data_IF_450678050910
#
_entry.id   IF_450678050910
#
_cell.length_a   1.000
_cell.length_b   1.000
_cell.length_c   1.000
_cell.angle_alpha   90.00
_cell.angle_beta   90.00
_cell.angle_gamma   90.00
#
_symmetry.space_group_name_H-M   'P 1'
#
loop_
_entity.id
_entity.type
_entity.pdbx_description
1 polymer ?
#
# COMPACT_ATOMS: atom_id res chain seq x y z
N UNK A 1 10.88 -37.12 -0.23
CA UNK A 1 9.47 -37.09 0.60
C UNK A 1 8.98 -36.00 0.81
N UNK A 2 8.27 -35.05 -0.30
CA UNK A 2 7.21 -34.24 -0.38
C UNK A 2 6.03 -34.55 0.55
N UNK A 3 5.88 -34.06 1.69
CA UNK A 3 4.40 -34.78 2.77
C UNK A 3 3.22 -33.26 1.90
N UNK A 4 3.09 -33.58 0.86
CA UNK A 4 1.69 -33.01 -0.03
C UNK A 4 0.69 -33.39 1.48
N UNK A 5 0.61 -32.19 2.00
CA UNK A 5 -0.85 -31.95 3.06
C UNK A 5 -2.01 -32.32 2.08
N UNK A 6 -2.26 -33.23 2.33
CA UNK A 6 -3.83 -33.68 1.88
C UNK A 6 -5.03 -32.86 2.35
N UNK A 7 -5.52 -32.05 1.59
CA UNK A 7 -6.68 -30.75 2.39
C UNK A 7 -8.29 -31.87 2.97
N UNK A 8 -8.21 -31.39 4.47
CA UNK A 8 -8.80 -31.95 5.35
C UNK A 8 -10.31 -32.32 4.80
N UNK A 9 -10.87 -33.31 5.23
CA UNK A 9 -12.39 -33.75 4.57
C UNK A 9 -13.17 -32.91 5.39
N UNK A 10 -14.22 -33.05 4.69
CA UNK A 10 -15.30 -32.00 5.34
C UNK A 10 -15.93 -32.12 6.81
N UNK A 11 -15.73 -33.29 7.34
CA UNK A 11 -16.26 -33.70 9.04
C UNK A 11 -14.79 -33.18 9.66
N UNK A 12 -13.20 -33.36 9.55
CA UNK A 12 -12.44 -32.79 9.81
C UNK A 12 -12.66 -31.27 10.34
N UNK A 13 -13.11 -30.09 8.88
CA UNK A 13 -13.67 -29.00 9.24
C UNK A 13 -14.37 -28.27 10.65
N UNK A 14 -15.67 -29.51 10.65
CA UNK A 14 -16.30 -29.40 11.56
C UNK A 14 -15.85 -28.93 13.00
N UNK A 15 -14.85 -29.71 13.58
CA UNK A 15 -14.38 -29.73 14.55
C UNK A 15 -13.24 -28.40 14.83
N UNK A 16 -12.90 -28.09 14.24
CA UNK A 16 -11.71 -27.12 14.18
C UNK A 16 -12.22 -25.81 13.64
N UNK A 17 -11.87 -25.01 15.15
CA UNK A 17 -12.15 -23.22 14.88
C UNK A 17 -10.69 -23.05 13.60
N UNK A 18 -11.88 -22.61 12.48
CA UNK A 18 -10.99 -21.94 11.21
C UNK A 18 -9.71 -21.46 11.62
N UNK A 19 -9.75 -20.19 12.68
CA UNK A 19 -8.41 -19.60 12.49
C UNK A 19 -8.01 -19.75 14.39
N UNK A 20 -7.05 -20.05 14.68
CA UNK A 20 -6.45 -20.34 15.86
C UNK A 20 -4.93 -18.93 16.13
N UNK A 21 -5.84 -17.92 17.11
CA UNK A 21 -4.98 -16.59 17.41
C UNK A 21 -3.55 -17.41 18.18
N UNK A 22 -2.49 -16.87 18.09
CA UNK A 22 -1.24 -17.24 18.48
C UNK A 22 -0.11 -15.58 18.44
N UNK A 23 0.17 -15.34 19.52
CA UNK A 23 0.68 -14.09 20.15
C UNK A 23 2.03 -14.41 19.81
N UNK A 24 2.13 -13.53 18.79
CA UNK A 24 3.68 -13.35 18.34
C UNK A 24 4.27 -11.97 18.59
N UNK A 25 6.02 -12.25 19.12
CA UNK A 25 6.40 -10.76 19.83
C UNK A 25 6.73 -10.60 18.05
N UNK A 26 6.88 -9.46 18.31
CA UNK A 26 7.98 -8.61 17.27
C UNK A 26 9.52 -8.84 17.20
N UNK A 27 9.68 -9.30 16.58
CA UNK A 27 11.19 -9.54 16.41
C UNK A 27 12.06 -8.71 15.10
N UNK A 28 13.14 -8.00 15.40
CA UNK A 28 14.05 -7.29 14.37
C UNK A 28 14.51 -8.70 13.59
N UNK A 29 14.49 -9.06 12.30
CA UNK A 29 15.06 -10.15 11.70
C UNK A 29 17.03 -9.56 11.90
N UNK A 30 18.07 -10.16 12.04
CA UNK A 30 19.20 -10.40 11.35
C UNK A 30 19.61 -9.72 10.70
N UNK A 31 19.65 -8.32 9.75
CA UNK A 31 20.48 -8.23 9.21
C UNK A 31 21.90 -8.71 8.69
N UNK A 32 22.23 -8.43 9.46
CA UNK A 32 24.12 -9.03 9.32
C UNK A 32 23.96 -10.63 8.58
N UNK A 33 22.54 -11.13 8.22
CA UNK A 33 22.93 -12.57 7.61
C UNK A 33 22.85 -12.78 6.15
N UNK A 34 23.04 -11.15 5.69
CA UNK A 34 22.97 -10.61 4.75
C UNK A 34 24.44 -10.61 4.25
N UNK A 35 25.81 -10.85 3.54
CA UNK A 35 26.70 -11.27 3.34
C UNK A 35 27.25 -9.24 3.34
N UNK A 36 26.19 -8.66 2.43
CA UNK A 36 26.81 -7.23 2.27
C UNK A 36 26.70 -6.35 3.79
N UNK A 37 25.51 -7.04 4.52
CA UNK A 37 25.71 -5.82 5.80
C UNK A 37 26.08 -6.97 6.57
N UNK A 38 26.61 -7.73 6.68
CA UNK A 38 27.83 -8.75 8.08
C UNK A 38 28.27 -7.42 8.93
N UNK A 39 28.79 -6.50 8.47
CA UNK A 39 29.69 -5.20 9.43
C UNK A 39 28.38 -4.29 9.86
N UNK A 40 27.66 -4.22 9.13
CA UNK A 40 26.52 -2.86 9.48
C UNK A 40 26.49 -3.37 10.85
N UNK A 41 26.63 -2.13 11.80
CA UNK A 41 26.45 -1.50 13.17
C UNK A 41 24.74 -1.24 13.67
N UNK A 42 24.50 -1.47 14.66
CA UNK A 42 22.84 -1.55 15.26
C UNK A 42 22.91 0.65 15.23
N UNK A 43 23.76 0.95 15.72
CA UNK A 43 23.36 2.87 15.63
C UNK A 43 23.59 3.32 13.72
N UNK A 44 24.58 2.21 12.95
CA UNK A 44 24.03 2.57 11.44
C UNK A 44 22.18 1.55 10.99
N UNK A 45 21.81 1.38 11.68
CA UNK A 45 21.11 0.39 11.13
C UNK A 45 19.85 1.46 11.42
N UNK A 46 20.03 1.85 12.70
CA UNK A 46 18.79 2.70 13.42
C UNK A 46 18.93 4.72 12.37
N UNK A 47 20.27 4.49 11.87
CA UNK A 47 19.94 5.61 11.01
C UNK A 47 19.19 5.63 9.61
N UNK A 48 18.83 6.64 9.84
CA UNK A 48 17.62 7.21 8.80
C UNK A 48 18.55 7.55 7.21
N UNK A 49 19.72 8.43 7.66
CA UNK A 49 20.47 8.55 6.25
C UNK A 49 21.44 7.14 5.31
N UNK A 50 21.72 6.27 6.28
CA UNK A 50 22.33 5.31 6.07
C UNK A 50 21.16 4.13 5.23
N UNK A 51 20.10 3.98 6.04
CA UNK A 51 19.21 3.17 5.29
C UNK A 51 18.66 3.89 3.86
N UNK A 52 18.48 5.17 3.42
CA UNK A 52 18.23 5.64 2.68
C UNK A 52 19.84 5.78 1.47
N UNK A 53 20.61 5.75 1.86
CA UNK A 53 22.00 5.88 0.81
C UNK A 53 21.52 4.24 0.76
N UNK A 54 21.85 3.05 1.61
CA UNK A 54 22.11 2.08 1.38
C UNK A 54 20.55 1.40 0.31
N UNK A 55 19.69 1.92 0.15
CA UNK A 55 19.06 1.36 -0.73
C UNK A 55 19.12 0.26 -1.88
N UNK A 56 18.76 -0.66 -2.03
CA UNK A 56 19.33 -1.76 -3.37
C UNK A 56 18.10 -0.80 -4.57
N UNK A 57 18.51 -0.53 -5.11
CA UNK A 57 17.90 0.20 -6.51
C UNK A 57 18.23 -0.60 -7.70
N UNK A 58 19.17 -1.55 -8.19
CA UNK A 58 19.62 -2.41 -9.03
C UNK A 58 19.77 -3.58 -9.06
N UNK A 59 20.15 -4.85 -9.60
CA UNK A 59 20.23 -6.25 -10.07
C UNK A 59 21.69 -6.47 -9.40
N UNK A 60 22.83 -5.10 -9.71
CA UNK A 60 24.05 -5.35 -8.94
C UNK A 60 24.11 -5.00 -7.84
N UNK A 61 23.71 -4.17 -7.20
CA UNK A 61 23.61 -3.47 -5.59
C UNK A 61 22.90 -5.05 -5.18
N UNK A 62 21.46 -5.51 -5.47
CA UNK A 62 21.39 -6.32 -4.89
C UNK A 62 22.30 -8.14 -4.90
N UNK A 63 22.78 -8.17 -5.54
CA UNK A 63 24.07 -8.87 -5.52
C UNK A 63 24.83 -9.02 -4.35
N UNK A 64 25.37 -7.16 -4.43
CA UNK A 64 26.59 -7.05 -3.40
C UNK A 64 25.40 -7.27 -2.02
N UNK A 65 24.63 -6.93 -2.06
CA UNK A 65 24.30 -7.25 -0.54
C UNK A 65 23.44 -9.02 -0.41
N UNK A 66 22.93 -10.01 -1.07
CA UNK A 66 22.42 -10.94 -0.74
C UNK A 66 24.14 -11.72 -1.14
N UNK A 67 25.12 -11.72 -1.85
CA UNK A 67 25.98 -12.59 -2.05
C UNK A 67 25.89 -13.26 -2.58
N UNK A 68 26.24 -14.65 -2.20
CA UNK A 68 26.07 -16.08 -3.03
C UNK A 68 24.29 -16.30 -2.61
N UNK A 69 23.83 -16.02 -1.70
CA UNK A 69 22.11 -16.43 -1.36
C UNK A 69 22.05 -16.36 -2.13
N UNK A 70 21.89 -15.86 -3.08
CA UNK A 70 20.01 -15.78 -4.57
C UNK A 70 21.34 -16.77 -5.74
N UNK A 71 20.58 -17.28 -6.40
CA UNK A 71 20.95 -18.00 -7.44
C UNK A 71 21.11 -17.30 -8.91
N UNK A 72 21.22 -17.63 -9.94
CA UNK A 72 21.80 -16.76 -11.05
C UNK A 72 19.81 -16.80 -11.92
N UNK A 73 19.45 -17.82 -11.61
CA UNK A 73 17.87 -18.04 -11.86
C UNK A 73 17.19 -16.81 -11.26
N UNK A 74 17.17 -16.80 -10.19
CA UNK A 74 16.53 -15.16 -9.58
C UNK A 74 16.66 -14.07 -10.42
N UNK A 75 18.14 -13.92 -10.23
CA UNK A 75 18.34 -12.41 -10.74
C UNK A 75 17.86 -12.16 -12.53
N UNK A 76 18.19 -13.59 -13.46
CA UNK A 76 17.59 -13.74 -14.35
C UNK A 76 15.89 -13.22 -14.52
N UNK A 77 15.07 -14.62 -13.71
CA UNK A 77 13.54 -14.04 -13.83
C UNK A 77 13.50 -12.25 -13.32
N UNK A 78 14.29 -12.01 -12.22
CA UNK A 78 14.08 -10.25 -12.42
C UNK A 78 14.29 -9.51 -13.33
N UNK A 79 15.16 -9.76 -13.77
CA UNK A 79 15.77 -8.74 -15.13
C UNK A 79 14.46 -8.91 -16.59
N UNK A 80 14.11 -10.17 -16.26
CA UNK A 80 13.33 -10.07 -17.35
C UNK A 80 11.66 -9.46 -16.67
N UNK A 81 11.44 -9.57 -15.36
CA UNK A 81 10.27 -8.76 -14.98
C UNK A 81 10.42 -7.20 -15.31
N UNK A 82 12.11 -6.54 -15.05
CA UNK A 82 12.35 -5.52 -15.32
C UNK A 82 12.22 -4.70 -16.09
N UNK A 83 12.43 -5.82 -17.39
CA UNK A 83 12.02 -5.29 -19.02
C UNK A 83 11.03 -5.36 -19.47
N UNK A 84 10.24 -6.27 -19.15
CA UNK A 84 9.29 -7.02 -19.31
C UNK A 84 7.71 -6.63 -18.86
N UNK A 85 7.79 -6.16 -17.64
CA UNK A 85 6.68 -5.81 -16.78
C UNK A 85 6.37 -4.75 -15.88
N UNK A 86 7.53 -4.24 -15.57
CA UNK A 86 7.78 -3.41 -14.14
C UNK A 86 7.38 -1.94 -14.13
N UNK A 87 6.29 -1.68 -13.69
CA UNK A 87 5.76 -0.48 -13.61
C UNK A 87 6.80 0.81 -12.79
N UNK A 88 7.60 0.07 -12.13
CA UNK A 88 7.77 0.92 -10.83
C UNK A 88 9.24 0.15 -10.82
N UNK A 89 10.38 1.34 -10.93
CA UNK A 89 11.83 0.96 -10.40
C UNK A 89 12.15 0.46 -9.33
N UNK A 90 13.15 0.04 -8.89
CA UNK A 90 13.81 -1.11 -7.86
C UNK A 90 14.15 0.07 -7.09
N UNK A 91 13.49 0.28 -5.65
CA UNK A 91 14.10 0.88 -4.65
C UNK A 91 13.62 0.28 -3.41
N UNK A 92 14.45 -0.49 -2.67
CA UNK A 92 13.73 -1.39 -1.56
C UNK A 92 14.94 -1.04 -0.56
N UNK A 93 14.39 -0.32 0.84
CA UNK A 93 15.16 0.34 1.88
C UNK A 93 15.78 -1.04 2.22
N UNK A 94 16.93 -1.03 3.21
CA UNK A 94 17.55 -2.32 3.98
C UNK A 94 16.03 -2.77 4.68
N UNK A 95 16.09 -1.74 5.61
CA UNK A 95 14.39 -2.28 6.35
C UNK A 95 13.74 -3.43 6.03
N UNK A 96 13.00 -3.28 4.64
CA UNK A 96 12.27 -3.94 4.38
C UNK A 96 12.95 -4.98 3.52
N UNK A 97 13.84 -4.59 2.89
CA UNK A 97 14.92 -6.26 2.34
C UNK A 97 15.29 -7.11 3.70
N UNK A 98 15.32 -6.46 5.02
CA UNK A 98 15.47 -7.27 6.04
C UNK A 98 14.30 -8.30 6.62
N UNK A 99 12.70 -7.87 6.06
CA UNK A 99 11.70 -8.68 6.35
C UNK A 99 11.28 -10.25 5.25
N UNK A 100 12.48 -10.33 4.48
CA UNK A 100 12.31 -11.39 3.70
C UNK A 100 13.27 -12.47 4.08
N UNK A 101 12.93 -13.12 4.00
CA UNK A 101 13.02 -14.58 3.83
C UNK A 101 14.22 -14.83 5.63
N UNK A 102 13.17 -14.47 6.05
CA UNK A 102 13.77 -13.96 7.86
C UNK A 102 14.45 -15.47 8.15
N UNK A 103 13.51 -16.78 8.09
CA UNK A 103 13.56 -18.01 8.55
C UNK A 103 13.75 -19.08 7.71
N UNK A 104 14.91 -17.97 6.64
CA UNK A 104 15.62 -19.09 5.36
C UNK A 104 16.84 -19.79 5.99
N UNK A 105 17.06 -20.76 5.17
CA UNK A 105 18.21 -21.76 5.56
C UNK A 105 19.43 -21.09 3.68
N UNK A 106 20.39 -20.55 4.45
CA UNK A 106 21.22 -19.73 4.07
C UNK A 106 22.04 -20.32 3.04
N UNK A 107 21.49 -21.42 2.54
CA UNK A 107 22.30 -22.06 1.58
C UNK A 107 21.39 -21.75 -0.26
N UNK A 108 22.39 -21.40 -0.73
CA UNK A 108 21.93 -20.82 -1.93
C UNK A 108 20.67 -20.78 -2.98
N UNK A 109 20.37 -22.26 -3.03
CA UNK A 109 19.64 -22.74 -3.63
C UNK A 109 17.98 -22.89 -2.55
N UNK A 110 18.26 -22.96 -1.46
CA UNK A 110 17.29 -23.04 -0.25
C UNK A 110 16.55 -21.70 0.17
N UNK A 111 18.15 -20.36 -0.02
CA UNK A 111 17.50 -19.31 0.19
C UNK A 111 16.65 -18.65 -0.96
N UNK A 112 16.64 -18.88 -2.18
CA UNK A 112 16.92 -18.45 -3.42
C UNK A 112 15.07 -18.86 -3.46
N UNK A 113 14.64 -20.32 -3.07
CA UNK A 113 13.05 -20.39 -2.67
C UNK A 113 12.61 -19.94 -2.10
N UNK A 114 12.88 -19.87 -0.92
CA UNK A 114 12.48 -18.86 0.33
C UNK A 114 12.25 -17.94 -0.20
N UNK A 115 12.93 -17.25 -0.53
CA UNK A 115 13.04 -15.70 -1.24
C UNK A 115 12.20 -15.76 -2.36
N UNK A 116 11.73 -16.43 -2.76
CA UNK A 116 10.79 -16.56 -4.14
C UNK A 116 9.41 -16.51 -3.76
N UNK A 117 9.12 -17.35 -2.57
CA UNK A 117 7.86 -17.71 -2.10
C UNK A 117 7.42 -16.37 -1.18
N UNK A 118 8.49 -15.53 -0.66
CA UNK A 118 8.42 -14.93 0.26
C UNK A 118 7.02 -13.66 -0.10
N UNK A 119 6.29 -13.45 0.77
CA UNK A 119 5.12 -12.41 0.51
C UNK A 119 5.87 -11.25 0.63
N UNK A 120 6.54 -10.51 1.65
CA UNK A 120 7.21 -9.40 1.00
C UNK A 120 7.92 -8.97 0.09
N UNK A 121 8.88 -9.78 -0.33
CA UNK A 121 9.44 -10.01 -1.90
C UNK A 121 8.54 -9.79 -3.13
N UNK A 122 7.29 -10.76 -2.72
CA UNK A 122 5.95 -10.48 -3.34
C UNK A 122 5.84 -9.01 -4.37
N UNK A 123 5.73 -8.02 -3.03
CA UNK A 123 5.05 -6.94 -3.83
C UNK A 123 5.70 -5.66 -4.01
N UNK A 124 7.21 -6.13 -3.00
CA UNK A 124 8.37 -4.82 -2.93
C UNK A 124 9.50 -5.43 -4.53
N UNK A 125 9.56 -6.38 -4.86
CA UNK A 125 10.29 -6.91 -5.45
C UNK A 125 9.87 -8.16 -6.56
N UNK A 126 8.89 -8.22 -7.02
CA UNK A 126 8.34 -8.76 -8.49
C UNK A 126 9.33 -9.67 -9.18
N UNK A 127 9.20 -10.77 -9.62
CA UNK A 127 9.90 -11.29 -10.73
C UNK A 127 8.92 -11.86 -11.81
N UNK A 128 9.77 -12.08 -12.69
CA UNK A 128 8.64 -12.71 -14.22
C UNK A 128 7.70 -14.00 -14.19
N UNK A 129 8.34 -15.00 -13.15
CA UNK A 129 7.18 -15.73 -12.60
C UNK A 129 6.53 -15.31 -11.78
N UNK A 130 6.39 -14.50 -11.12
CA UNK A 130 5.21 -14.02 -10.29
C UNK A 130 3.83 -13.62 -11.03
N UNK A 131 4.06 -12.82 -12.59
CA UNK A 131 2.95 -12.66 -13.33
C UNK A 131 2.10 -13.49 -13.82
N UNK A 132 1.19 -13.07 -13.89
CA UNK A 132 -0.04 -14.10 -14.56
C UNK A 132 0.12 -14.52 -16.08
N UNK A 133 0.95 -15.78 -16.58
CA UNK A 133 1.10 -15.78 -17.95
C UNK A 133 0.30 -15.80 -18.94
N UNK A 134 -0.97 -15.35 -18.90
CA UNK A 134 -1.94 -14.68 -20.08
C UNK A 134 -2.71 -13.82 -19.95
N UNK A 135 -2.82 -13.11 -18.94
CA UNK A 135 -3.74 -12.00 -18.66
C UNK A 135 -2.59 -11.24 -17.61
N UNK A 136 -1.44 -10.96 -17.65
CA UNK A 136 -0.99 -10.05 -16.67
C UNK A 136 -1.73 -8.34 -16.63
N UNK A 137 -2.74 -8.18 -17.83
CA UNK A 137 -3.08 -6.63 -17.51
C UNK A 137 -4.55 -7.39 -18.18
N UNK A 138 -5.62 -6.73 -16.82
CA UNK A 138 -6.78 -7.03 -17.75
C UNK A 138 -7.31 -5.55 -18.81
N UNK A 139 -8.22 -5.88 -19.80
CA UNK A 139 -8.31 -5.14 -21.20
C UNK A 139 -8.47 -3.86 -20.89
N UNK A 140 -9.21 -3.63 -19.22
CA UNK A 140 -9.91 -2.89 -19.38
C UNK A 140 -8.36 -1.77 -18.24
N UNK A 141 -7.49 -2.20 -18.06
CA UNK A 141 -6.45 -1.63 -17.13
C UNK A 141 -6.17 0.01 -17.19
N UNK A 142 -6.28 0.44 -16.70
CA UNK A 142 -5.28 1.72 -16.74
C UNK A 142 -4.04 2.26 -16.16
N UNK A 143 -3.18 3.04 -16.53
CA UNK A 143 -2.02 3.92 -15.51
C UNK A 143 -3.03 4.47 -14.54
N UNK A 144 -3.78 5.55 -14.75
CA UNK A 144 -4.23 6.23 -13.82
C UNK A 144 -5.63 5.49 -13.43
N UNK A 145 -5.62 4.28 -13.05
CA UNK A 145 -7.07 3.42 -13.03
C UNK A 145 -8.05 4.20 -11.96
N UNK A 146 -7.62 5.39 -11.58
CA UNK A 146 -8.56 6.16 -10.48
C UNK A 146 -8.84 7.18 -11.03
N UNK A 147 -8.55 7.79 -12.35
CA UNK A 147 -8.64 8.75 -12.46
C UNK A 147 -8.26 10.18 -12.20
N UNK A 148 -7.24 9.82 -10.71
CA UNK A 148 -6.80 11.39 -10.16
C UNK A 148 -6.09 12.36 -10.61
N UNK A 149 -5.64 12.40 -11.66
CA UNK A 149 -5.30 13.50 -12.88
C UNK A 149 -6.28 14.47 -13.20
N UNK A 150 -7.31 13.90 -13.58
CA UNK A 150 -8.61 14.54 -14.19
C UNK A 150 -9.50 15.13 -13.24
N UNK A 151 -8.96 15.08 -11.63
CA UNK A 151 -9.82 15.31 -10.75
C UNK A 151 -9.06 16.36 -10.32
N UNK A 152 -8.03 16.84 -10.16
CA UNK A 152 -7.19 17.14 -10.72
C UNK A 152 -7.65 19.38 -9.92
N UNK A 153 -7.94 20.00 -9.45
CA UNK A 153 -8.33 21.16 -9.03
C UNK A 153 -7.27 22.71 -8.88
N UNK A 154 -5.78 21.90 -8.67
CA UNK A 154 -4.24 22.25 -8.58
C UNK A 154 -3.55 21.36 -9.20
N UNK A 155 -2.91 21.13 -9.63
CA UNK A 155 -1.24 19.69 -10.02
C UNK A 155 -1.41 19.07 -8.55
N UNK A 156 -1.36 18.20 -8.49
CA UNK A 156 -1.46 17.23 -6.96
C UNK A 156 -2.37 17.39 -6.22
N UNK A 157 -3.56 18.36 -6.37
CA UNK A 157 -4.66 18.45 -5.81
C UNK A 157 -5.51 17.62 -6.06
N UNK A 158 -6.34 16.31 -5.60
CA UNK A 158 -7.16 15.47 -5.83
C UNK A 158 -8.74 15.74 -5.35
N UNK A 159 -9.62 16.39 -5.71
CA UNK A 159 -10.44 17.11 -5.25
C UNK A 159 -12.25 15.47 -5.56
N UNK A 160 -12.29 14.73 -5.10
CA UNK A 160 -12.94 13.60 -5.51
C UNK A 160 -14.06 13.31 -4.55
N UNK A 161 -13.92 13.96 -3.55
CA UNK A 161 -15.01 13.74 -2.78
C UNK A 161 -15.79 14.75 -2.17
N UNK A 162 -16.88 15.77 -1.97
CA UNK A 162 -17.48 16.55 -1.24
C UNK A 162 -16.48 17.50 -0.31
N UNK A 163 -16.51 16.61 0.52
CA UNK A 163 -15.81 17.21 1.77
C UNK A 163 -14.56 16.88 2.19
N UNK A 164 -14.05 16.30 1.15
CA UNK A 164 -12.34 16.15 1.64
C UNK A 164 -11.06 16.06 -0.25
N UNK A 165 -9.80 16.53 -0.19
CA UNK A 165 -9.09 16.78 -0.68
C UNK A 165 -7.74 15.16 -0.75
N UNK A 166 -7.04 15.12 -1.54
CA UNK A 166 -5.75 14.41 -1.70
C UNK A 166 -4.79 15.52 -2.32
N UNK A 167 -3.71 15.65 -1.00
CA UNK A 167 -2.13 16.64 -1.41
C UNK A 167 -1.69 15.84 -1.87
N UNK A 168 -0.81 16.09 -3.33
CA UNK A 168 0.11 15.08 -3.55
C UNK A 168 1.81 15.84 -3.77
N UNK A 169 2.13 15.88 -2.37
CA UNK A 169 3.36 17.06 -1.76
C UNK A 169 4.51 16.80 -2.86
N UNK A 170 5.24 15.75 -3.18
CA UNK A 170 5.74 15.01 -3.92
C UNK A 170 5.40 13.49 -4.67
N UNK A 171 6.14 13.61 -6.09
CA UNK A 171 6.28 12.67 -6.71
C UNK A 171 7.05 11.43 -6.56
N UNK A 172 7.59 10.90 -5.17
CA UNK A 172 9.14 10.10 -5.27
C UNK A 172 8.70 9.27 -3.57
N UNK A 173 9.09 8.13 -3.58
CA UNK A 173 9.19 7.45 -2.35
C UNK A 173 10.50 7.05 -1.91
N UNK A 174 10.48 6.80 -0.53
CA UNK A 174 11.67 6.45 0.01
C UNK A 174 11.82 4.74 -0.63
N UNK A 175 10.71 4.08 -0.95
CA UNK A 175 10.85 2.76 -1.38
C UNK A 175 9.73 2.96 -3.12
N UNK A 176 9.58 2.00 -3.42
CA UNK A 176 8.86 1.61 -4.56
C UNK A 176 8.11 0.18 -4.21
N UNK A 177 6.43 -0.24 -4.26
CA UNK A 177 6.19 -0.94 -4.53
C UNK A 177 5.58 -1.42 -5.68
N UNK A 178 5.96 -2.57 -6.00
CA UNK A 178 5.18 -2.96 -7.33
C UNK A 178 4.15 -2.99 -7.53
N UNK A 179 2.92 -2.60 -6.59
CA UNK A 179 1.44 -2.73 -6.90
C UNK A 179 0.95 -1.19 -6.83
N UNK A 180 1.59 -0.03 -7.12
CA UNK A 180 1.50 1.32 -6.55
C UNK A 180 0.55 1.96 -7.79
N UNK A 181 -0.60 2.02 -7.11
CA UNK A 181 -1.77 2.78 -7.81
C UNK A 181 -1.38 3.96 -8.77
N UNK A 182 -0.32 4.88 -8.09
CA UNK A 182 -0.15 5.93 -8.66
C UNK A 182 1.25 5.49 -9.38
N UNK A 183 1.68 4.46 -10.20
CA UNK A 183 2.80 4.02 -10.75
C UNK A 183 3.05 5.09 -12.29
N UNK A 184 1.88 6.06 -12.67
CA UNK A 184 2.12 6.48 -13.66
C UNK A 184 2.84 8.08 -12.80
N UNK A 185 2.58 8.84 -12.11
CA UNK A 185 3.16 9.68 -11.02
C UNK A 185 4.59 9.51 -10.54
N UNK A 186 4.71 8.64 -9.78
CA UNK A 186 5.80 8.03 -9.22
C UNK A 186 6.48 7.36 -8.89
N UNK A 187 7.95 8.02 -9.05
CA UNK A 187 9.48 7.41 -9.03
C UNK A 187 9.78 7.70 -10.67
N UNK A 188 10.76 6.55 -10.82
CA UNK A 188 11.41 6.95 -12.14
C UNK A 188 10.88 5.84 -13.25
N UNK A 189 11.24 6.84 -14.50
CA UNK A 189 10.62 5.83 -15.43
C UNK A 189 10.97 4.82 -15.82
N UNK A 190 10.62 3.52 -16.19
CA UNK A 190 10.78 2.38 -16.05
C UNK A 190 10.76 2.35 -18.04
N UNK A 191 11.39 1.09 -18.00
CA UNK A 191 10.96 0.62 -19.92
C UNK A 191 9.82 0.33 -19.92
N UNK A 192 8.85 0.44 -19.73
CA UNK A 192 7.06 0.52 -20.14
C UNK A 192 6.88 1.68 -19.69
N UNK A 193 7.13 2.50 -19.02
CA UNK A 193 6.31 3.09 -18.01
C UNK A 193 6.80 4.58 -18.05
N UNK A 194 6.86 5.55 -18.86
CA UNK A 194 7.15 7.13 -18.90
C UNK A 194 6.46 7.39 -17.75
N UNK A 195 7.15 8.10 -16.89
CA UNK A 195 6.52 9.05 -15.71
C UNK A 195 5.68 10.23 -15.95
N UNK A 196 4.70 10.62 -15.44
CA UNK A 196 4.42 11.88 -15.67
C UNK A 196 5.29 12.51 -14.33
N UNK A 197 5.31 14.04 -14.92
CA UNK A 197 6.12 15.10 -13.38
C UNK A 197 5.14 15.99 -13.09
N UNK A 198 5.49 16.68 -11.85
CA UNK A 198 4.94 17.16 -11.40
C UNK A 198 5.45 18.81 -11.68
N UNK A 199 5.18 19.72 -12.59
CA UNK A 199 5.46 20.88 -13.59
C UNK A 199 5.62 21.64 -12.53
N UNK A 200 4.56 22.16 -11.69
CA UNK A 200 4.91 23.63 -10.59
C UNK A 200 6.11 22.92 -10.01
N UNK A 201 7.02 24.53 -9.47
CA UNK A 201 7.73 24.53 -8.44
C UNK A 201 6.46 24.12 -7.00
N UNK A 202 7.42 22.96 -5.79
CA UNK A 202 7.15 22.54 -5.05
C UNK A 202 6.56 24.01 -4.26
N UNK A 203 6.53 24.75 -3.89
CA UNK A 203 6.43 26.58 -3.40
C UNK A 203 4.84 26.74 -3.86
N UNK A 204 5.61 27.09 -5.18
CA UNK A 204 4.14 27.49 -6.05
C UNK A 204 2.57 26.45 -5.81
N UNK A 205 3.23 25.17 -6.08
CA UNK A 205 2.01 24.51 -5.92
C UNK A 205 1.56 23.91 -4.96
N UNK A 206 1.80 23.89 -3.43
CA UNK A 206 1.90 24.14 -2.31
C UNK A 206 0.82 25.54 -2.04
N UNK A 207 1.05 26.85 -2.60
CA UNK A 207 0.40 28.04 -1.97
C UNK A 207 -0.78 27.98 -3.15
N UNK A 208 -0.77 27.07 -4.07
CA UNK A 208 -2.32 26.99 -4.80
C UNK A 208 -3.33 25.87 -4.48
N UNK A 209 -2.24 25.05 -3.31
CA UNK A 209 -3.34 24.14 -2.74
C UNK A 209 -4.14 25.09 -1.66
N UNK A 210 -3.01 25.51 -0.76
CA UNK A 210 -3.70 26.44 0.19
C UNK A 210 -5.07 27.66 -0.43
N UNK A 211 -4.70 28.27 -1.36
CA UNK A 211 -5.63 29.12 -1.77
C UNK A 211 -7.30 28.56 -2.59
N UNK A 212 -6.52 27.49 -2.42
CA UNK A 212 -7.54 26.49 -3.23
C UNK A 212 -8.91 26.23 -1.87
N UNK A 213 -8.16 25.46 -0.71
CA UNK A 213 -8.70 25.49 0.06
C UNK A 213 -9.49 26.67 0.84
N UNK A 214 -8.99 27.62 1.67
CA UNK A 214 -9.03 28.69 1.74
C UNK A 214 -10.62 29.20 1.18
N UNK A 215 -10.98 29.06 -0.72
CA UNK A 215 -11.52 29.61 -1.28
C UNK A 215 -12.71 28.36 -1.27
N UNK A 216 -12.79 27.07 -0.90
CA UNK A 216 -13.50 25.82 -1.05
C UNK A 216 -13.72 25.43 0.62
N UNK A 217 -15.01 26.71 1.48
CA UNK A 217 -15.45 26.03 2.72
C UNK A 217 -15.92 24.83 2.60
N UNK A 218 -16.48 23.64 1.93
CA UNK A 218 -17.00 22.42 1.77
C UNK A 218 -15.87 21.60 2.05
N UNK A 219 -14.39 21.43 2.40
CA UNK A 219 -13.69 20.96 2.40
C UNK A 219 -13.25 21.01 4.10
N UNK A 220 -13.23 19.60 4.37
CA UNK A 220 -13.05 19.66 5.89
C UNK A 220 -11.78 18.54 6.30
N UNK A 221 -11.60 17.74 5.48
CA UNK A 221 -11.02 16.39 5.12
C UNK A 221 -9.59 17.01 4.44
N UNK A 222 -8.15 16.76 4.86
CA UNK A 222 -7.28 16.65 4.13
C UNK A 222 -6.47 15.39 4.06
N UNK A 223 -5.99 14.45 2.78
CA UNK A 223 -4.98 13.62 2.66
C UNK A 223 -3.62 14.20 2.61
N UNK A 224 -2.61 14.83 2.96
CA UNK A 224 -1.22 14.92 2.87
C UNK A 224 -0.46 13.64 2.48
N UNK A 225 -0.42 13.14 1.04
CA UNK A 225 0.25 12.24 0.52
C UNK A 225 1.03 12.61 -0.69
N UNK A 226 0.98 11.74 -2.11
CA UNK A 226 1.84 11.62 -3.19
C UNK A 226 2.60 10.64 -3.28
N UNK A 227 4.05 10.81 -3.55
CA UNK A 227 4.54 9.44 -3.18
C UNK A 227 4.90 8.76 -1.67
N UNK A 228 5.66 9.19 -0.79
CA UNK A 228 5.53 9.33 0.91
C UNK A 228 5.86 10.99 1.45
N UNK A 229 5.00 10.71 1.73
CA UNK A 229 5.71 12.31 3.16
C UNK A 229 6.89 12.14 3.58
N UNK A 230 7.43 11.35 3.85
CA UNK A 230 8.59 10.65 4.58
C UNK A 230 9.73 11.08 3.36
N UNK A 231 9.43 11.40 2.26
CA UNK A 231 10.60 11.89 1.19
C UNK A 231 10.26 13.86 1.23
N UNK A 232 8.96 14.23 1.88
CA UNK A 232 9.56 15.82 1.92
C UNK A 232 10.45 16.06 2.94
N UNK A 233 11.01 16.91 2.96
CA UNK A 233 12.13 17.64 3.65
C UNK A 233 11.17 18.55 4.99
N UNK A 234 11.20 17.47 6.08
CA UNK A 234 10.72 18.02 7.33
C UNK A 234 10.01 19.72 7.51
N UNK A 235 10.97 20.05 8.00
CA UNK A 235 10.62 21.72 7.51
C UNK A 235 9.54 22.25 6.38
N UNK A 236 9.23 21.64 5.10
CA UNK A 236 8.43 21.84 4.45
C UNK A 236 7.16 21.60 4.56
N UNK A 237 7.33 20.42 5.38
CA UNK A 237 6.08 19.15 5.83
C UNK A 237 5.34 20.43 6.40
N UNK A 238 6.00 20.44 7.83
CA UNK A 238 5.63 20.99 9.11
C UNK A 238 5.22 22.28 8.62
N UNK A 239 5.69 23.13 7.51
CA UNK A 239 4.68 24.33 7.36
C UNK A 239 3.80 24.35 6.47
N UNK A 240 3.64 23.47 5.72
CA UNK A 240 2.34 23.26 5.07
C UNK A 240 1.40 22.53 6.14
N UNK A 241 1.92 21.32 7.05
CA UNK A 241 0.76 21.07 7.65
C UNK A 241 0.49 22.38 8.96
N UNK A 242 1.33 23.30 9.01
CA UNK A 242 0.87 24.87 10.46
C UNK A 242 -0.20 25.30 8.99
N UNK A 243 0.03 25.35 7.78
CA UNK A 243 -1.18 26.18 7.09
C UNK A 243 -2.35 25.58 6.98
N UNK A 244 -2.21 24.49 6.71
CA UNK A 244 -3.31 23.70 6.94
C UNK A 244 -4.59 23.82 8.69
N UNK A 245 -3.89 23.97 9.25
CA UNK A 245 -4.05 23.82 10.51
C UNK A 245 -4.45 25.33 10.81
N UNK A 246 -4.25 26.38 10.20
CA UNK A 246 -4.63 27.77 9.75
C UNK A 246 -6.12 28.33 9.71
N UNK A 247 -6.59 26.92 8.73
CA UNK A 247 -7.87 26.85 7.77
C UNK A 247 -8.79 26.65 8.53
N UNK A 248 -9.64 27.43 9.08
CA UNK A 248 -11.01 27.24 10.39
C UNK A 248 -11.57 26.42 9.41
N UNK A 249 -12.02 25.88 8.17
CA UNK A 249 -12.83 24.11 8.00
C UNK A 249 -11.94 23.19 7.85
N UNK A 250 -10.89 23.01 7.92
CA UNK A 250 -10.12 21.64 8.19
C UNK A 250 -10.22 21.51 9.54
N UNK A 251 -10.74 20.02 9.55
CA UNK A 251 -10.89 19.35 10.52
C UNK A 251 -10.49 17.95 10.98
N UNK A 252 -9.45 17.37 9.53
CA UNK A 252 -9.24 16.14 9.70
C UNK A 252 -7.71 16.74 8.64
N UNK A 253 -6.85 15.85 9.46
CA UNK A 253 -5.95 15.99 8.15
C UNK A 253 -4.64 14.59 8.57
N UNK A 254 -4.65 14.21 7.46
CA UNK A 254 -4.12 12.18 7.48
C UNK A 254 -2.85 12.10 6.55
N UNK A 255 -1.41 11.82 7.56
CA UNK A 255 -0.45 12.23 6.62
C UNK A 255 -0.33 10.59 6.41
N UNK A 256 -0.16 10.42 5.14
CA UNK A 256 0.12 8.84 4.08
C UNK A 256 1.55 8.46 3.86
N UNK A 257 1.68 7.48 4.98
CA UNK A 257 3.74 7.37 4.54
C UNK A 257 3.43 5.80 4.61
N UNK A 258 3.98 5.32 3.62
CA UNK A 258 4.72 3.18 3.69
C UNK A 258 5.94 4.02 4.68
N UNK A 259 6.46 4.90 4.90
CA UNK A 259 7.72 4.86 5.46
C UNK A 259 7.86 4.68 6.83
N UNK A 260 6.58 4.65 7.54
CA UNK A 260 6.25 4.24 9.27
C UNK A 260 6.92 2.59 8.72
N UNK A 261 6.79 1.65 7.88
CA UNK A 261 6.87 0.16 7.88
C UNK A 261 8.52 0.15 7.32
N UNK A 262 8.74 0.95 6.03
CA UNK A 262 9.52 0.91 5.36
C UNK A 262 10.71 0.98 5.35
N UNK A 263 11.01 2.63 6.12
CA UNK A 263 11.78 3.56 7.23
C UNK A 263 11.44 3.96 8.09
N UNK A 264 10.91 3.43 9.24
CA UNK A 264 11.04 3.72 10.60
C UNK A 264 11.82 4.95 10.82
N UNK A 265 12.89 4.51 11.42
CA UNK A 265 14.08 5.56 11.48
C UNK A 265 13.91 6.81 11.36
N UNK A 266 13.32 7.11 10.24
CA UNK A 266 12.88 8.51 9.55
C UNK A 266 11.94 8.83 10.74
N UNK A 267 11.12 8.46 11.08
CA UNK A 267 9.97 9.09 12.03
C UNK A 267 10.94 8.87 13.75
N UNK A 268 11.69 8.78 13.83
CA UNK A 268 12.43 8.55 15.21
C UNK A 268 13.48 9.44 15.28
N UNK A 269 13.82 10.33 13.72
CA UNK A 269 14.97 11.51 13.94
C UNK A 269 14.45 12.11 15.13
N UNK A 270 15.01 12.99 15.61
CA UNK A 270 14.73 13.96 16.83
C UNK A 270 13.87 15.24 16.18
N UNK A 271 14.67 15.73 15.29
CA UNK A 271 14.04 16.86 14.51
C UNK A 271 12.22 16.50 14.29
N UNK A 272 12.23 15.40 13.52
CA UNK A 272 10.66 14.69 12.94
C UNK A 272 10.00 14.42 14.08
N UNK A 273 10.53 13.96 15.55
CA UNK A 273 9.48 13.83 16.62
C UNK A 273 9.22 14.96 17.31
N UNK A 274 10.26 16.19 17.60
CA UNK A 274 10.06 17.26 18.01
C UNK A 274 9.35 18.27 16.97
N UNK A 275 9.09 18.61 15.59
CA UNK A 275 8.17 18.25 14.77
C UNK A 275 6.83 18.06 15.17
N UNK A 276 6.60 16.87 14.85
CA UNK A 276 5.39 15.94 14.94
C UNK A 276 4.69 16.44 16.13
N UNK A 277 5.83 16.80 17.39
CA UNK A 277 4.46 17.07 18.17
C UNK A 277 4.03 18.27 18.07
N UNK A 278 4.93 19.75 17.73
CA UNK A 278 4.49 21.06 17.11
C UNK A 278 3.31 20.85 16.55
N UNK A 279 3.38 20.45 15.55
CA UNK A 279 2.01 20.33 14.63
C UNK A 279 0.70 19.24 15.56
N UNK A 280 1.22 18.35 15.91
CA UNK A 280 -0.03 17.54 16.82
C UNK A 280 -0.30 17.92 18.17
N UNK A 281 0.13 18.95 19.00
CA UNK A 281 -0.04 19.94 19.86
C UNK A 281 -1.00 21.23 19.31
N UNK A 282 -0.88 21.65 17.99
CA UNK A 282 -1.47 22.56 17.76
C UNK A 282 -3.09 22.02 16.84
N UNK A 283 -2.53 21.21 16.45
CA UNK A 283 -4.16 19.83 16.01
C UNK A 283 -4.98 20.17 16.98
N UNK A 284 -4.33 19.71 18.43
CA UNK A 284 -5.04 19.30 18.98
C UNK A 284 -5.88 20.98 19.71
N UNK A 285 -5.05 21.73 20.30
CA UNK A 285 -5.49 22.67 20.05
C UNK A 285 -6.82 23.60 19.40
N UNK A 286 -6.73 23.74 18.15
CA UNK A 286 -7.43 24.00 17.11
C UNK A 286 -8.99 22.71 17.34
N UNK A 287 -9.09 21.65 17.66
CA UNK A 287 -9.79 20.33 17.41
C UNK A 287 -9.98 20.11 15.95
N UNK A 288 -8.80 19.95 15.66
CA UNK A 288 -8.11 19.32 14.59
C UNK A 288 -7.70 17.70 14.72
N UNK A 289 -8.15 16.39 14.24
CA UNK A 289 -7.94 15.63 14.09
C UNK A 289 -6.65 15.03 13.24
N UNK A 290 -5.35 14.64 13.76
CA UNK A 290 -4.05 14.72 13.02
C UNK A 290 -4.10 12.95 13.59
N UNK A 291 -4.09 12.39 11.94
CA UNK A 291 -3.61 10.96 11.96
C UNK A 291 -2.56 10.45 11.10
N UNK A 292 -1.95 9.42 11.04
CA UNK A 292 -0.71 8.57 10.30
C UNK A 292 -1.90 7.65 9.79
N UNK A 293 -1.25 7.53 8.51
CA UNK A 293 -2.04 6.45 7.35
C UNK A 293 -1.24 5.24 6.89
N UNK A 294 0.06 4.44 7.48
CA UNK A 294 0.77 3.63 7.37
C UNK A 294 0.07 2.73 5.99
N UNK A 295 1.06 2.07 5.41
CA UNK A 295 0.67 0.70 4.78
C UNK A 295 1.93 -0.30 4.69
N UNK A 296 1.39 -1.13 5.42
CA UNK A 296 1.59 -2.66 6.19
C UNK A 296 0.54 -3.44 5.05
N UNK A 297 1.46 -4.37 4.68
CA UNK A 297 0.71 -5.79 3.66
C UNK A 297 1.14 -7.37 3.92
N UNK A 298 1.90 -7.34 5.37
CA UNK A 298 2.03 -8.25 5.30
C UNK A 298 2.46 -8.49 6.90
N UNK A 299 2.57 -9.39 7.71
CA UNK A 299 2.82 -9.53 9.23
C UNK A 299 4.47 -9.18 9.79
N UNK A 300 5.10 -9.74 8.34
CA UNK A 300 6.95 -9.87 8.66
C UNK A 300 7.12 -8.57 8.41
N UNK A 301 6.64 -7.22 8.05
CA UNK A 301 6.69 -5.88 8.11
C UNK A 301 6.77 -5.06 9.31
N UNK A 302 5.96 -5.87 10.15
CA UNK A 302 5.40 -4.77 11.61
C UNK A 302 6.78 -5.64 12.53
N UNK A 303 7.69 -4.87 12.51
CA UNK A 303 9.17 -5.02 13.67
C UNK A 303 9.15 -4.46 14.77
N UNK A 304 10.20 -4.44 15.49
CA UNK A 304 9.95 -3.63 16.84
C UNK A 304 10.18 -1.91 16.33
N UNK A 305 11.10 -1.94 15.31
CA UNK A 305 11.18 -0.56 15.34
C UNK A 305 9.85 0.21 14.37
N UNK A 306 9.29 -0.33 13.79
CA UNK A 306 7.81 -0.07 13.09
C UNK A 306 7.14 0.02 14.19
N UNK A 307 6.74 -0.73 15.60
CA UNK A 307 6.09 -0.64 16.38
C UNK A 307 6.81 0.64 17.66
N UNK A 308 7.85 0.91 17.09
CA UNK A 308 8.86 2.59 18.54
C UNK A 308 7.99 3.77 17.56
N UNK A 309 8.05 3.68 16.19
CA UNK A 309 8.02 4.56 15.24
C UNK A 309 6.63 5.07 15.78
N UNK A 310 5.29 4.23 15.57
CA UNK A 310 3.86 4.43 15.44
C UNK A 310 3.52 4.52 17.25
N UNK A 311 4.48 4.12 17.85
CA UNK A 311 4.51 4.37 19.96
C UNK A 311 4.51 5.75 19.38
N UNK A 312 5.90 6.36 18.84
CA UNK A 312 6.35 7.83 19.33
C UNK A 312 5.62 8.94 18.52
N UNK A 313 4.49 8.03 17.58
CA UNK A 313 3.81 9.41 17.24
C UNK A 313 2.52 9.55 17.70
N UNK A 314 1.99 8.34 18.76
CA UNK A 314 0.89 8.37 19.88
C UNK A 314 1.15 9.30 20.80
N UNK A 315 2.35 8.86 21.48
CA UNK A 315 2.83 9.92 22.50
C UNK A 315 3.78 10.90 22.23
N UNK A 316 3.48 11.43 21.21
CA UNK A 316 3.35 13.36 20.53
C UNK A 316 2.54 13.63 20.77
N UNK A 317 1.34 12.62 20.37
CA UNK A 317 -0.03 13.73 20.71
C UNK A 317 -0.51 13.14 18.84
N UNK A 318 -0.11 12.71 17.95
CA UNK A 318 -0.79 12.05 16.91
C UNK A 318 -1.94 11.47 17.35
N UNK A 319 -3.30 11.09 16.98
CA UNK A 319 -4.11 10.29 17.44
C UNK A 319 -4.81 9.57 17.39
N UNK A 320 -4.41 9.08 16.30
CA UNK A 320 -4.14 7.71 15.41
C UNK A 320 -3.31 7.43 14.30
N UNK A 321 -2.47 6.14 14.78
CA UNK A 321 -2.20 5.69 13.54
C UNK A 321 -2.17 4.06 12.89
N UNK A 322 -3.21 4.13 11.74
CA UNK A 322 -3.92 3.05 11.03
C UNK A 322 -3.32 3.10 9.82
N UNK A 323 -3.68 1.71 9.44
CA UNK A 323 -3.06 0.83 8.71
C UNK A 323 -4.19 0.77 7.17
N UNK A 324 -3.45 1.08 6.14
CA UNK A 324 -4.11 1.34 4.92
C UNK A 324 -3.65 0.16 4.31
N UNK A 325 -3.83 -1.27 4.14
CA UNK A 325 -3.38 -1.98 3.29
C UNK A 325 -3.47 -2.27 1.95
N UNK A 326 -3.12 -3.22 0.58
CA UNK A 326 -3.69 -3.65 -0.32
C UNK A 326 -3.72 -5.07 0.42
N UNK A 327 -4.97 -6.19 -0.39
CA UNK A 327 -5.17 -7.22 -0.91
C UNK A 327 -4.59 -7.89 -1.83
N UNK A 328 -3.27 -8.66 -1.91
CA UNK A 328 -3.00 -9.06 -3.01
C UNK A 328 -2.82 -10.61 -2.33
N UNK A 329 -2.82 -11.15 -3.99
CA UNK A 329 -2.67 -13.02 -3.50
C UNK A 329 -1.46 -13.38 -3.18
N UNK A 330 -1.15 -14.18 -2.82
CA UNK A 330 0.58 -15.18 -2.29
C UNK A 330 1.04 -14.24 -1.08
N UNK A 331 0.15 -12.80 -0.68
CA UNK A 331 0.27 -11.89 0.34
C UNK A 331 -0.49 -12.05 1.58
N UNK A 332 -1.47 -11.78 1.15
CA UNK A 332 -2.15 -11.82 2.32
C UNK A 332 -3.44 -11.70 2.58
N UNK A 333 -4.56 -12.67 1.47
CA UNK A 333 -5.26 -12.88 0.49
C UNK A 333 -5.89 -14.21 1.38
N UNK A 334 -5.65 -14.65 2.54
CA UNK A 334 -6.15 -15.51 3.32
C UNK A 334 -6.65 -15.15 4.74
N UNK A 335 -7.41 -15.92 5.25
CA UNK A 335 -8.23 -15.36 6.44
C UNK A 335 -6.66 -15.35 7.47
N UNK A 336 -5.75 -16.39 7.51
CA UNK A 336 -4.63 -16.52 8.03
C UNK A 336 -3.64 -15.49 8.27
N UNK A 337 -3.10 -15.47 7.19
CA UNK A 337 -2.23 -13.62 6.55
C UNK A 337 -2.81 -12.60 7.26
N UNK A 338 -4.08 -12.33 6.68
CA UNK A 338 -4.33 -11.05 6.67
C UNK A 338 -5.05 -10.60 8.86
N UNK A 339 -5.56 -11.93 9.04
CA UNK A 339 -5.68 -12.19 10.80
C UNK A 339 -4.57 -11.29 11.05
N UNK A 340 -3.47 -12.38 11.15
CA UNK A 340 -1.99 -12.58 11.93
C UNK A 340 -1.11 -10.96 11.48
N UNK A 341 -1.65 -10.63 10.02
CA UNK A 341 -1.15 -9.15 10.03
C UNK A 341 -1.90 -8.31 10.94
N UNK A 342 -3.31 -8.63 10.77
CA UNK A 342 -4.47 -7.30 11.47
C UNK A 342 -4.10 -7.75 13.56
N UNK A 343 -3.06 -8.74 13.97
CA UNK A 343 -3.03 -8.85 15.27
C UNK A 343 -1.61 -8.33 15.38
N UNK A 344 -0.78 -8.62 14.51
CA UNK A 344 0.50 -7.94 14.83
C UNK A 344 0.55 -6.44 15.06
N UNK A 345 -0.16 -5.75 14.07
CA UNK A 345 -0.69 -4.21 13.72
C UNK A 345 -1.64 -3.59 14.99
N UNK A 346 -2.17 -4.52 14.86
CA UNK A 346 -3.33 -4.01 16.79
C UNK A 346 -2.32 -4.21 18.01
N UNK A 347 -1.99 -5.77 17.81
CA UNK A 347 -1.84 -5.82 19.50
C UNK A 347 -0.23 -5.83 19.95
N UNK A 348 0.36 -5.35 18.90
CA UNK A 348 2.02 -5.57 19.16
C UNK A 348 2.96 -3.83 18.70
N UNK A 349 1.93 -3.24 17.65
CA UNK A 349 2.71 -2.05 17.11
C UNK A 349 1.32 -0.75 17.60
N UNK A 350 0.42 -1.31 18.15
CA UNK A 350 -0.70 -0.09 18.47
C UNK A 350 -0.94 0.98 17.18
N UNK A 351 -0.95 -0.06 15.77
CA UNK A 351 -2.10 0.32 15.32
C UNK A 351 -3.16 -0.41 14.62
N UNK A 352 -4.00 0.89 14.01
CA UNK A 352 -5.14 0.22 13.67
C UNK A 352 -5.48 -0.50 12.31
N UNK A 353 -5.92 -1.46 12.36
CA UNK A 353 -5.84 -2.21 11.07
C UNK A 353 -7.55 -1.55 10.62
N UNK A 354 -7.58 -0.55 9.57
CA UNK A 354 -8.33 0.78 9.11
C UNK A 354 -9.03 0.22 7.81
N UNK A 355 -8.09 0.27 6.91
CA UNK A 355 -8.70 -0.51 5.49
C UNK A 355 -7.85 -1.69 4.50
N UNK A 356 -8.04 -2.69 3.94
CA UNK A 356 -7.14 -2.84 2.62
C UNK A 356 -8.41 -3.11 1.67
N UNK A 357 -7.64 -2.10 0.33
CA UNK A 357 -8.16 -2.01 -0.47
C UNK A 357 -8.10 -3.25 -1.49
N UNK A 358 -8.71 -3.53 -2.10
CA UNK A 358 -8.67 -5.09 -3.51
C UNK A 358 -7.39 -3.76 -4.46
N UNK A 359 -6.71 -4.68 -4.72
CA UNK A 359 -5.71 -4.11 -5.70
C UNK A 359 -6.04 -3.17 -7.00
N UNK A 360 -5.70 -2.41 -7.42
CA UNK A 360 -6.15 -1.45 -8.44
C UNK A 360 -5.83 -1.94 -9.61
N UNK A 361 -6.77 -1.81 -10.74
CA UNK A 361 -6.81 -2.06 -12.44
C UNK A 361 -5.58 -1.68 -12.64
N UNK A 362 -4.48 -1.30 -12.31
CA UNK A 362 -2.80 -0.83 -12.93
C UNK A 362 -2.76 -2.06 -14.06
N UNK A 363 -1.47 -1.68 -14.89
CA UNK A 363 -1.01 -2.68 -15.74
C UNK A 363 0.03 -3.14 -14.78
N UNK A 364 0.00 -5.04 -15.74
CA UNK A 364 1.13 -5.73 -14.90
C UNK A 364 0.47 -5.95 -13.90
N UNK A 365 -0.02 -5.92 -12.68
CA UNK A 365 -0.99 -6.66 -10.79
C UNK A 365 -2.19 -7.63 -11.44
N UNK A 366 -2.19 -8.22 -12.27
CA UNK A 366 -3.20 -8.73 -12.31
C UNK A 366 -3.10 -10.30 -11.05
N UNK A 367 -1.57 -10.84 -11.17
CA UNK A 367 -1.09 -11.57 -10.48
C UNK A 367 -1.67 -11.24 -8.61
N UNK A 368 -1.77 -10.44 -8.51
CA UNK A 368 -1.66 -9.84 -7.32
C UNK A 368 -3.64 -9.73 -6.97
N UNK A 369 -4.07 -9.51 -7.88
CA UNK A 369 -5.33 -9.60 -7.74
C UNK A 369 -6.71 -10.06 -7.06
N UNK A 370 -7.70 -9.75 -6.35
CA UNK A 370 -8.81 -10.87 -6.35
C UNK A 370 -9.98 -10.45 -6.78
N UNK A 371 -10.81 -11.31 -6.77
CA UNK A 371 -12.47 -11.33 -7.44
C UNK A 371 -13.20 -10.72 -6.34
N UNK A 372 -14.37 -9.75 -6.49
CA UNK A 372 -15.15 -9.11 -5.44
C UNK A 372 -15.39 -10.25 -4.75
N UNK A 373 -16.27 -11.03 -5.13
CA UNK A 373 -16.42 -11.98 -4.41
C UNK A 373 -15.49 -13.05 -3.31
N UNK A 374 -14.31 -13.36 -3.80
CA UNK A 374 -12.99 -13.41 -3.22
C UNK A 374 -13.17 -12.64 -1.75
N UNK A 375 -13.08 -11.28 -1.82
CA UNK A 375 -13.09 -10.24 -1.02
C UNK A 375 -14.17 -10.38 -0.56
N UNK A 376 -15.54 -10.63 -0.55
CA UNK A 376 -16.45 -10.84 0.19
C UNK A 376 -16.51 -11.87 1.19
N UNK A 377 -15.90 -12.74 0.86
CA UNK A 377 -15.48 -14.05 1.62
C UNK A 377 -14.18 -14.12 2.85
N UNK A 378 -13.21 -13.36 2.15
CA UNK A 378 -12.51 -13.25 3.19
C UNK A 378 -12.91 -12.04 4.27
N UNK A 379 -13.90 -10.59 3.85
CA UNK A 379 -14.33 -10.01 4.82
C UNK A 379 -15.06 -11.04 5.78
N UNK A 380 -16.01 -12.22 5.38
CA UNK A 380 -16.88 -12.73 6.34
C UNK A 380 -15.82 -13.64 7.49
N UNK A 381 -14.98 -14.36 6.45
CA UNK A 381 -14.10 -14.92 6.97
C UNK A 381 -13.28 -14.22 8.52
N UNK A 382 -13.23 -13.37 8.15
CA UNK A 382 -12.17 -12.53 9.51
C UNK A 382 -13.12 -11.87 10.64
N UNK A 383 -14.69 -12.05 10.64
CA UNK A 383 -15.61 -11.50 11.37
C UNK A 383 -15.37 -11.99 12.18
N UNK A 384 -15.67 -11.53 13.49
CA UNK A 384 -15.58 -11.51 14.98
C UNK A 384 -13.93 -12.59 15.89
N UNK A 385 -13.03 -12.50 14.84
CA UNK A 385 -11.71 -12.45 15.38
C UNK A 385 -11.36 -11.42 16.76
N UNK A 386 -11.33 -10.12 15.74
CA UNK A 386 -11.06 -8.88 16.36
C UNK A 386 -11.81 -7.82 16.85
N UNK A 387 -11.67 -7.28 18.00
CA UNK A 387 -12.58 -6.71 18.29
C UNK A 387 -12.81 -5.66 17.51
N UNK A 388 -14.63 -5.10 17.53
CA UNK A 388 -15.14 -4.71 16.40
C UNK A 388 -14.67 -3.10 15.94
N UNK A 389 -13.90 -2.29 17.02
CA UNK A 389 -13.00 -1.13 16.18
C UNK A 389 -11.44 -1.45 15.40
N UNK A 390 -11.23 -2.29 15.94
CA UNK A 390 -9.86 -2.88 15.24
C UNK A 390 -10.79 -4.17 13.88
N UNK A 391 -11.62 -4.73 13.26
CA UNK A 391 -11.75 -4.96 12.41
C UNK A 391 -12.11 -4.05 10.95
N UNK A 392 -10.55 -4.77 10.13
CA UNK A 392 -10.62 -3.73 9.31
C UNK A 392 -12.01 -3.79 8.26
N UNK A 393 -11.58 -2.94 7.42
CA UNK A 393 -12.92 -2.78 6.21
C UNK A 393 -12.22 -3.48 4.68
N UNK A 394 -12.69 -4.39 3.98
CA UNK A 394 -11.99 -4.27 2.58
C UNK A 394 -13.01 -3.47 1.56
N UNK A 395 -12.35 -2.72 1.47
CA UNK A 395 -13.07 -1.94 -0.20
C UNK A 395 -12.29 -1.75 -1.17
N UNK A 396 -12.81 -1.74 -2.19
CA UNK A 396 -13.07 -1.13 -3.08
C UNK A 396 -12.73 -0.06 -3.67
N UNK A 397 -11.46 0.42 -4.27
CA UNK A 397 -11.70 1.85 -4.67
C UNK A 397 -12.46 2.09 -6.11
N UNK A 398 -13.56 2.52 -6.83
CA UNK A 398 -13.89 2.00 -7.90
C UNK A 398 -13.90 3.42 -8.76
N UNK A 399 -13.56 3.53 -10.04
CA UNK A 399 -13.18 4.76 -10.67
C UNK A 399 -14.51 6.02 -10.53
N UNK A 400 -14.28 7.01 -10.62
CA UNK A 400 -15.18 7.92 -10.58
C UNK A 400 -16.23 7.48 -9.24
N UNK A 401 -16.56 6.59 -8.38
CA UNK A 401 -17.18 6.35 -7.34
C UNK A 401 -16.52 6.33 -6.39
N UNK A 402 -15.12 6.12 -5.95
CA UNK A 402 -14.44 6.17 -4.86
C UNK A 402 -14.36 5.04 -4.21
N UNK A 403 -13.85 4.92 -2.81
CA UNK A 403 -13.97 3.60 -1.90
C UNK A 403 -15.65 3.16 -1.34
N UNK A 404 -15.47 1.83 -1.78
CA UNK A 404 -16.91 1.32 -1.43
C UNK A 404 -16.55 0.18 -0.92
N UNK A 405 -17.19 -0.66 0.49
CA UNK A 405 -17.20 -1.91 0.61
C UNK A 405 -17.49 -2.85 0.11
N UNK A 406 -16.54 -3.66 -0.02
CA UNK A 406 -17.06 -5.21 -0.69
C UNK A 406 -18.45 -5.74 -1.02
N UNK A 407 -19.15 -5.36 0.18
CA UNK A 407 -20.63 -5.69 0.21
C UNK A 407 -21.80 -4.37 -0.57
N UNK A 408 -21.44 -3.49 -0.79
CA UNK A 408 -21.68 -2.09 -1.56
C UNK A 408 -22.45 -2.34 -2.85
N UNK A 409 -21.93 -3.40 -3.64
CA UNK A 409 -22.19 -3.45 -4.66
C UNK A 409 -23.63 -3.50 -5.28
N UNK A 410 -24.23 -2.85 -6.46
CA UNK A 410 -25.34 -2.75 -6.82
C UNK A 410 -26.27 -3.92 -7.95
N UNK A 411 -24.79 -4.75 -8.71
CA UNK A 411 -25.25 -6.08 -9.05
C UNK A 411 -23.71 -6.41 -9.87
N UNK A 412 -23.82 -7.99 -9.47
CA UNK A 412 -22.68 -8.51 -9.90
C UNK A 412 -22.84 -9.64 -11.00
N UNK A 413 -22.14 -9.88 -12.63
CA UNK A 413 -22.41 -10.87 -13.12
C UNK A 413 -21.23 -11.55 -12.80
N UNK A 414 -21.22 -12.80 -12.11
CA UNK A 414 -19.89 -13.56 -11.68
C UNK A 414 -19.44 -14.57 -12.67
N UNK A 415 -20.10 -14.80 -13.64
CA UNK A 415 -20.38 -14.84 -14.99
C UNK A 415 -18.68 -14.43 -15.59
N UNK A 416 -19.36 -13.16 -15.88
CA UNK A 416 -18.27 -12.42 -16.83
C UNK A 416 -16.93 -11.60 -15.61
N UNK A 417 -17.37 -11.86 -14.33
CA UNK A 417 -16.30 -10.72 -13.40
C UNK A 417 -16.67 -9.56 -13.80
N UNK A 418 -18.01 -9.08 -13.68
CA UNK A 418 -18.50 -7.69 -13.86
C UNK A 418 -19.24 -7.32 -12.21
N UNK A 419 -18.81 -5.97 -11.52
CA UNK A 419 -19.54 -5.45 -10.38
C UNK A 419 -19.81 -4.36 -10.89
N UNK A 420 -21.26 -3.64 -10.45
CA UNK A 420 -21.59 -2.29 -10.81
C UNK A 420 -21.58 -2.21 -9.71
N UNK A 421 -21.50 -0.72 -9.47
CA UNK A 421 -20.98 0.45 -8.20
C UNK A 421 -21.97 1.41 -8.45
N UNK A 422 -22.27 2.08 -7.44
CA UNK A 422 -23.18 3.63 -7.42
C UNK A 422 -22.89 4.92 -6.14
N UNK A 423 -22.98 5.81 -6.58
CA UNK A 423 -22.38 6.71 -5.79
C UNK A 423 -24.21 8.04 -4.98
N UNK A 424 -23.71 8.58 -4.15
CA UNK A 424 -24.83 9.44 -3.38
C UNK A 424 -23.98 10.64 -3.11
N UNK A 425 -23.38 10.88 -4.10
CA UNK A 425 -22.29 12.59 -4.29
C UNK A 425 -22.18 12.56 -5.73
N UNK A 426 -21.74 13.71 -6.24
CA UNK A 426 -21.46 14.25 -7.42
C UNK A 426 -19.59 14.71 -6.88
N UNK A 427 -18.40 14.31 -8.35
CA UNK A 427 -17.37 14.92 -8.05
C UNK A 427 -17.71 16.28 -9.13
N UNK A 428 -16.46 16.56 -9.07
CA UNK A 428 -16.55 18.36 -9.25
C UNK A 428 -16.37 18.31 -10.81
N UNK A 429 -16.18 17.00 -11.65
CA UNK A 429 -15.88 16.87 -13.05
C UNK A 429 -17.18 16.25 -13.82
N UNK A 430 -18.49 15.98 -12.51
CA UNK A 430 -19.79 15.52 -12.79
C UNK A 430 -21.15 16.52 -12.30
N UNK A 431 -20.46 17.75 -11.80
CA UNK A 431 -20.96 18.49 -11.37
C UNK A 431 -22.87 18.74 -12.02
N UNK A 432 -22.45 19.06 -13.48
CA UNK A 432 -23.20 19.24 -14.48
C UNK A 432 -24.15 18.42 -15.23
N UNK A 433 -23.59 16.84 -14.64
CA UNK A 433 -24.45 15.73 -15.14
C UNK A 433 -25.66 15.29 -14.60
N UNK A 434 -26.27 15.01 -15.40
CA UNK A 434 -28.24 14.88 -14.50
C UNK A 434 -28.23 13.25 -14.27
N UNK A 435 -27.12 12.83 -14.96
CA UNK A 435 -27.26 10.72 -14.67
C UNK A 435 -26.07 10.57 -13.86
N UNK A 436 -25.25 11.28 -13.44
CA UNK A 436 -24.36 11.50 -12.48
C UNK A 436 -24.43 10.50 -10.95
N UNK A 437 -25.79 10.35 -10.61
CA UNK A 437 -25.77 9.90 -9.51
C UNK A 437 -26.58 8.36 -9.55
N UNK A 438 -27.32 8.09 -10.69
CA UNK A 438 -27.90 6.85 -10.88
C UNK A 438 -27.16 6.24 -12.03
N UNK A 439 -25.80 6.64 -12.58
CA UNK A 439 -24.81 5.64 -13.27
C UNK A 439 -24.53 4.80 -12.20
N UNK A 440 -24.48 3.88 -12.75
CA UNK A 440 -24.27 2.46 -12.46
C UNK A 440 -22.30 2.61 -12.77
N UNK A 441 -21.48 2.57 -12.50
CA UNK A 441 -19.75 2.15 -12.92
C UNK A 441 -19.36 0.91 -12.68
N UNK A 442 -19.22 0.13 -13.48
CA UNK A 442 -18.12 -1.56 -13.76
C UNK A 442 -17.02 -1.45 -13.04
N UNK A 443 -16.64 -2.34 -12.55
CA UNK A 443 -15.19 -2.55 -12.35
C UNK A 443 -15.42 -4.79 -12.50
N UNK A 444 -14.49 -5.11 -12.85
CA UNK A 444 -13.78 -6.09 -13.39
C UNK A 444 -13.07 -6.86 -12.84
N UNK A 445 -13.53 -8.30 -12.15
CA UNK A 445 -12.39 -9.14 -11.90
C UNK A 445 -11.28 -9.66 -12.81
N UNK A 446 -10.18 -10.25 -11.98
CA UNK A 446 -9.64 -10.86 -12.75
C UNK A 446 -9.48 -12.00 -13.32
N UNK A 447 -9.42 -11.79 -14.73
CA UNK A 447 -9.85 -13.09 -15.70
C UNK A 447 -9.69 -14.10 -15.12
N UNK A 448 -8.54 -14.69 -14.91
CA UNK A 448 -7.88 -15.64 -14.60
C UNK A 448 -8.49 -16.19 -13.32
N UNK A 449 -9.88 -15.56 -12.53
CA UNK A 449 -10.71 -15.93 -11.42
C UNK A 449 -12.13 -16.40 -12.26
N UNK A 450 -12.00 -16.27 -13.38
CA UNK A 450 -13.70 -16.52 -14.12
C UNK A 450 -13.87 -17.94 -14.51
N UNK A 451 -14.91 -18.49 -14.51
CA UNK A 451 -15.16 -19.51 -15.40
C UNK A 451 -14.57 -19.84 -16.72
N UNK A 452 -14.80 -21.45 -17.61
CA UNK A 452 -14.66 -21.37 -18.36
C UNK A 452 -15.07 -20.64 -19.55
N UNK A 453 -16.53 -20.12 -19.51
CA UNK A 453 -17.25 -19.51 -20.18
C UNK A 453 -17.00 -17.98 -20.26
N UNK A 454 -16.82 -17.24 -18.86
CA UNK A 454 -16.14 -16.21 -18.82
C UNK A 454 -14.76 -15.87 -19.12
N UNK A 455 -13.93 -16.55 -19.11
CA UNK A 455 -12.62 -16.53 -19.73
C UNK A 455 -12.45 -16.74 -21.41
N UNK A 456 -13.13 -17.70 -21.89
CA UNK A 456 -13.69 -17.49 -23.50
C UNK A 456 -14.28 -15.90 -24.09
N UNK A 457 -15.06 -15.39 -23.01
CA UNK A 457 -15.90 -14.40 -23.20
C UNK A 457 -14.86 -13.13 -23.46
N UNK A 458 -14.63 -13.07 -22.88
CA UNK A 458 -12.85 -12.17 -22.66
C UNK A 458 -12.03 -12.26 -23.51
N UNK A 459 -11.48 -13.52 -23.76
CA UNK A 459 -10.64 -13.99 -24.87
C UNK A 459 -11.54 -13.62 -26.11
N UNK A 460 -12.75 -13.54 -26.55
CA UNK A 460 -13.57 -13.01 -28.07
C UNK A 460 -13.59 -11.75 -28.37
N UNK A 461 -13.31 -11.15 -27.10
CA UNK A 461 -13.52 -9.39 -26.89
C UNK A 461 -12.13 -8.60 -26.70
N UNK A 462 -11.06 -9.49 -26.74
CA UNK A 462 -9.59 -8.57 -26.76
C UNK A 462 -8.80 -8.99 -28.55
#
# INVERSE_FOLDING_TARGET
MTALHDAPTALERLDRQPYTYVRRELVEPDWRRFPGWSHVTEAQWRDAQWQRVNCVKNVKQLRKVAGDLLTDRFYDDLAKDMDAFATMSMLIPPQMFNTMAVDAELSPDAFTEAFLNDPVRRYMLPVSSDRDPKWPSHPHSQRDSLHEAEMWVVEGLTHRYPTKVLAEMVSTCPQYCGHCTRMDLVGNSTPLIDKHKLSLKPVDRQDQMIEYLKKTPGVRDVVVSGGDVANVPWPQLESFLMRLLDIETVRDIRLATKALAGLPQHWLQPRVVEGLERVARTASRRGVNLAIHTHVNHAQSVTPLVAEAARTALEVGVRDVRNQGVLMKGVNATSDDLLDLCFALQGEANILPYYFYMCDMIPNAEHWRVSVWEAQELQHAIMGYLPGYATPRIVCDVPYVGKRWVHQLAEYDRELGISYWTKNYRTGIELEDPEALDRRYPYYDPISTLGAAGQKWWADQT
#
